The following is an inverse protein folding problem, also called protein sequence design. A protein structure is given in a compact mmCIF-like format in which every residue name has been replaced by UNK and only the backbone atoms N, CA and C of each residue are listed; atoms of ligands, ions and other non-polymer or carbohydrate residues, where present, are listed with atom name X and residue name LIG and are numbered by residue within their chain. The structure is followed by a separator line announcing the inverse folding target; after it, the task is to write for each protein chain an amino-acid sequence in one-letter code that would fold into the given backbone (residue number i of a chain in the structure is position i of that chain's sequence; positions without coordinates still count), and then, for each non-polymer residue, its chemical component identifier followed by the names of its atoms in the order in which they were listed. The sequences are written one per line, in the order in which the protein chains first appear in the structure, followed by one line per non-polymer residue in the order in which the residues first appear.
data_IF_472470346901
#
_entry.id   IF_472470346901
#
_cell.length_a   1.000
_cell.length_b   1.000
_cell.length_c   1.000
_cell.angle_alpha   90.00
_cell.angle_beta   90.00
_cell.angle_gamma   90.00
#
_symmetry.space_group_name_H-M   'P 1'
#
loop_
_entity.id
_entity.type
_entity.pdbx_description
1 polymer ?
#
# COMPACT_ATOMS: atom_id res chain seq x y z
N UNK A 1 -22.74 -52.02 -4.61
CA UNK A 1 -22.78 -50.61 -4.43
C UNK A 1 -23.58 -49.99 -3.61
N UNK A 2 -22.39 -48.68 -2.95
CA UNK A 2 -23.05 -47.74 -2.37
C UNK A 2 -22.62 -46.67 -2.87
N UNK A 3 -23.54 -45.21 -3.24
CA UNK A 3 -23.30 -44.22 -3.95
C UNK A 3 -22.01 -43.39 -2.82
N UNK A 4 -21.14 -42.72 -3.82
CA UNK A 4 -20.52 -41.65 -2.86
C UNK A 4 -21.02 -40.18 -2.49
N UNK A 5 -21.09 -40.22 -1.31
CA UNK A 5 -21.37 -38.68 -0.67
C UNK A 5 -20.49 -37.71 -1.39
N UNK A 6 -20.87 -36.82 -1.92
CA UNK A 6 -19.85 -35.55 -2.28
C UNK A 6 -20.59 -33.89 -1.85
N UNK A 7 -19.08 -34.20 -0.70
CA UNK A 7 -19.40 -32.86 0.12
C UNK A 7 -19.13 -32.23 -0.76
N UNK A 8 -20.32 -31.39 -1.12
CA UNK A 8 -20.51 -29.79 -1.58
C UNK A 8 -20.17 -29.10 -0.58
N UNK A 9 -18.97 -28.61 -0.51
CA UNK A 9 -18.55 -27.63 0.69
C UNK A 9 -19.44 -25.74 0.56
N UNK A 10 -19.69 -25.17 1.50
CA UNK A 10 -20.11 -24.15 1.67
C UNK A 10 -19.52 -23.15 0.93
N UNK A 11 -20.59 -22.82 -0.54
CA UNK A 11 -20.17 -21.44 -1.40
C UNK A 11 -20.51 -20.35 -0.28
N UNK A 12 -19.14 -19.79 0.12
CA UNK A 12 -18.74 -18.66 0.48
C UNK A 12 -19.43 -17.68 -0.70
N UNK A 13 -20.49 -16.68 0.10
CA UNK A 13 -21.24 -15.72 -0.23
C UNK A 13 -20.26 -14.50 -1.70
N UNK A 14 -20.76 -14.72 -2.83
CA UNK A 14 -20.45 -13.66 -3.44
C UNK A 14 -20.13 -12.23 -2.33
N UNK A 15 -19.43 -11.58 -1.95
CA UNK A 15 -19.30 -10.31 -1.73
C UNK A 15 -19.33 -9.47 -2.48
N UNK A 16 -20.74 -8.84 -2.29
CA UNK A 16 -21.30 -7.50 -3.06
C UNK A 16 -19.76 -6.35 -3.59
N UNK A 17 -19.62 -6.28 -4.76
CA UNK A 17 -18.76 -5.35 -5.25
C UNK A 17 -19.20 -4.10 -4.64
N UNK A 18 -18.13 -3.32 -3.81
CA UNK A 18 -17.99 -1.74 -3.50
C UNK A 18 -18.96 -0.86 -4.13
N UNK A 19 -20.36 -0.53 -3.86
CA UNK A 19 -20.85 0.45 -4.79
C UNK A 19 -19.83 1.52 -5.13
N UNK A 20 -20.01 2.17 -6.54
CA UNK A 20 -19.49 3.17 -6.96
C UNK A 20 -19.40 4.40 -6.40
N UNK A 21 -18.61 5.56 -5.90
CA UNK A 21 -18.82 6.72 -5.49
C UNK A 21 -19.83 7.60 -6.02
N UNK A 22 -20.42 8.11 -5.40
CA UNK A 22 -21.22 8.86 -5.99
C UNK A 22 -20.92 10.29 -6.63
N UNK A 23 -20.75 10.47 -8.05
CA UNK A 23 -20.61 12.16 -8.75
C UNK A 23 -20.59 13.10 -7.66
N UNK A 24 -19.70 13.92 -7.19
CA UNK A 24 -19.47 15.03 -7.15
C UNK A 24 -20.47 16.22 -8.24
N UNK A 25 -21.21 17.03 -7.36
CA UNK A 25 -21.73 18.16 -8.27
C UNK A 25 -20.82 19.23 -8.97
N UNK A 26 -21.47 19.64 -9.92
CA UNK A 26 -20.12 20.56 -10.69
C UNK A 26 -19.71 21.31 -10.29
N UNK A 27 -20.16 22.27 -9.10
CA UNK A 27 -19.59 23.09 -8.62
C UNK A 27 -18.45 22.29 -7.32
N UNK A 28 -18.07 21.17 -6.96
CA UNK A 28 -17.30 20.94 -6.20
C UNK A 28 -16.32 20.22 -6.66
N UNK A 29 -14.83 20.32 -6.29
CA UNK A 29 -13.99 19.85 -6.40
C UNK A 29 -13.24 18.58 -5.36
N UNK A 30 -12.56 17.86 -6.40
CA UNK A 30 -11.69 16.97 -5.01
C UNK A 30 -10.15 17.82 -5.14
N UNK A 31 -10.08 18.16 -3.29
CA UNK A 31 -8.34 18.61 -2.85
C UNK A 31 -8.14 17.05 -2.34
N UNK A 32 -6.50 16.57 -2.87
CA UNK A 32 -5.91 15.34 -2.76
C UNK A 32 -5.31 15.56 -1.17
N UNK A 33 -5.69 14.96 0.14
CA UNK A 33 -4.52 15.27 1.09
C UNK A 33 -3.66 14.12 0.98
N UNK A 34 -2.43 14.59 1.86
CA UNK A 34 -1.17 13.72 2.64
C UNK A 34 -2.18 12.15 2.60
N UNK A 35 -1.17 10.92 2.79
CA UNK A 35 -1.40 9.63 3.31
C UNK A 35 -0.94 10.28 4.99
N UNK A 36 -1.92 9.80 5.11
CA UNK A 36 -1.30 9.43 7.06
C UNK A 36 -1.00 8.02 6.90
N UNK A 37 -0.17 7.81 7.28
CA UNK A 37 0.93 6.98 7.89
C UNK A 37 1.16 7.26 9.74
N UNK A 38 1.15 5.78 10.56
CA UNK A 38 1.60 5.19 11.88
C UNK A 38 2.96 6.09 11.76
N UNK A 39 3.26 6.25 13.55
CA UNK A 39 4.49 7.18 13.50
C UNK A 39 5.75 5.62 13.21
N UNK A 40 7.12 6.28 12.49
CA UNK A 40 8.44 5.24 12.40
C UNK A 40 8.74 4.62 13.50
N UNK A 41 8.65 3.62 13.71
CA UNK A 41 9.33 3.13 14.83
C UNK A 41 10.40 3.44 14.76
N UNK A 42 11.77 3.59 16.13
CA UNK A 42 12.85 3.70 16.28
C UNK A 42 13.82 2.50 15.46
N UNK A 43 14.77 2.70 15.11
CA UNK A 43 15.64 2.12 14.43
C UNK A 43 15.96 0.69 15.20
N UNK A 44 16.20 1.15 16.60
CA UNK A 44 16.93 0.13 17.51
C UNK A 44 15.34 -0.45 18.22
N UNK A 45 14.45 -0.01 17.66
CA UNK A 45 13.10 -1.07 18.85
C UNK A 45 13.51 -2.24 18.74
N UNK A 46 12.91 -3.64 19.47
CA UNK A 46 12.91 -4.66 19.10
C UNK A 46 11.76 -5.57 18.10
N UNK A 47 11.63 -6.63 17.72
CA UNK A 47 11.17 -7.33 17.11
C UNK A 47 9.88 -7.52 17.41
N UNK A 48 9.38 -6.71 18.07
CA UNK A 48 8.04 -6.96 18.45
C UNK A 48 7.35 -5.14 17.69
N UNK A 49 8.28 -4.74 17.06
CA UNK A 49 7.85 -3.07 16.24
C UNK A 49 8.59 -3.52 14.78
N UNK A 50 7.96 -3.50 13.87
CA UNK A 50 7.51 -3.81 12.21
C UNK A 50 8.79 -2.36 12.09
N UNK A 51 9.74 -2.87 11.22
CA UNK A 51 10.50 -2.24 10.46
C UNK A 51 10.37 -1.44 9.48
N UNK A 52 9.67 -0.25 9.22
CA UNK A 52 8.43 0.07 8.23
C UNK A 52 9.55 1.37 7.14
N UNK A 53 9.80 0.92 6.13
CA UNK A 53 10.10 1.87 4.90
C UNK A 53 9.31 2.59 4.05
N UNK A 54 8.87 3.55 4.15
CA UNK A 54 7.96 3.97 3.14
C UNK A 54 8.62 4.53 1.72
N UNK A 55 8.37 4.44 0.87
CA UNK A 55 8.74 4.85 -0.36
C UNK A 55 7.55 5.43 -1.28
N UNK A 56 8.46 6.41 -1.38
CA UNK A 56 7.42 7.38 -2.78
C UNK A 56 8.21 7.43 -4.16
N UNK A 57 7.46 8.10 -5.07
CA UNK A 57 7.56 8.02 -6.19
C UNK A 57 8.96 9.01 -6.55
N UNK A 58 9.42 9.78 -5.75
CA UNK A 58 10.74 10.95 -6.01
C UNK A 58 11.57 10.07 -5.05
N UNK A 59 11.61 8.96 -4.48
CA UNK A 59 12.78 8.70 -3.33
C UNK A 59 13.57 7.97 -4.56
N UNK A 60 14.91 8.23 -4.08
CA UNK A 60 16.05 7.98 -5.14
C UNK A 60 16.22 5.89 -4.88
N UNK A 61 16.36 5.27 -5.85
CA UNK A 61 16.64 3.85 -5.74
C UNK A 61 17.84 3.89 -4.47
N UNK A 62 19.07 4.30 -4.74
CA UNK A 62 20.19 4.07 -3.79
C UNK A 62 19.84 3.93 -2.70
N UNK A 63 18.92 5.57 -2.38
CA UNK A 63 18.57 5.57 -1.21
C UNK A 63 17.86 4.81 -0.36
N UNK A 64 16.90 4.46 -0.88
CA UNK A 64 16.08 2.97 -0.07
C UNK A 64 16.67 1.89 -0.03
N UNK A 65 17.50 1.63 -0.98
CA UNK A 65 18.46 0.55 -0.57
C UNK A 65 19.40 0.46 0.56
N UNK A 66 20.06 1.69 1.17
CA UNK A 66 20.91 1.96 1.91
C UNK A 66 19.90 2.05 3.50
N UNK A 67 18.82 2.50 3.26
CA UNK A 67 17.82 1.97 4.50
C UNK A 67 17.68 0.96 4.85
N UNK A 68 17.24 0.09 3.80
CA UNK A 68 16.89 -1.25 3.87
C UNK A 68 17.82 -2.11 4.66
N UNK A 69 19.18 -2.38 4.16
CA UNK A 69 20.51 -2.59 4.98
C UNK A 69 20.89 -2.01 5.87
N UNK A 70 20.51 -0.63 6.11
CA UNK A 70 20.71 -0.06 7.90
C UNK A 70 19.51 -1.25 8.61
N UNK A 71 18.81 -1.54 8.65
CA UNK A 71 17.79 -1.74 9.60
C UNK A 71 17.89 -3.45 9.35
N UNK A 72 18.28 -3.80 8.18
CA UNK A 72 18.66 -5.61 8.25
C UNK A 72 19.83 -5.04 8.85
N UNK A 73 21.07 -4.87 9.18
CA UNK A 73 22.17 -4.64 9.85
C UNK A 73 22.08 -4.64 11.51
N UNK A 74 21.18 -4.05 11.79
CA UNK A 74 20.29 -4.01 13.28
C UNK A 74 19.43 -5.10 13.77
N UNK A 75 18.92 -5.64 12.91
CA UNK A 75 18.28 -6.86 13.14
C UNK A 75 19.08 -8.19 13.13
N UNK A 76 20.30 -8.17 12.71
CA UNK A 76 21.64 -9.54 12.29
C UNK A 76 21.90 -9.05 13.74
N UNK A 77 22.72 -7.78 14.09
CA UNK A 77 23.06 -7.45 15.36
C UNK A 77 22.12 -7.83 16.62
N UNK A 78 21.41 -7.94 16.81
CA UNK A 78 19.97 -8.39 17.54
C UNK A 78 19.85 -10.23 17.95
N UNK A 79 19.76 -10.60 16.86
CA UNK A 79 20.09 -11.96 16.15
C UNK A 79 21.01 -12.71 16.77
N UNK A 80 22.72 -12.13 16.49
CA UNK A 80 23.58 -12.77 16.97
C UNK A 80 23.67 -12.26 18.30
N UNK A 81 22.81 -11.29 18.76
CA UNK A 81 22.91 -11.08 20.75
C UNK A 81 24.19 -10.36 20.90
N UNK A 82 24.10 -9.46 21.80
CA UNK A 82 25.18 -8.30 22.20
C UNK A 82 26.47 -9.29 23.30
N UNK A 83 26.77 -10.65 22.28
CA UNK A 83 28.10 -11.26 22.86
C UNK A 83 28.98 -10.79 22.20
N UNK A 84 29.97 -9.90 23.32
CA UNK A 84 30.94 -9.35 22.75
C UNK A 84 32.09 -10.86 23.24
N UNK A 85 32.16 -11.34 22.10
CA UNK A 85 33.02 -12.47 22.47
C UNK A 85 34.40 -12.41 23.07
N UNK A 86 34.98 -11.38 22.52
CA UNK A 86 36.62 -11.05 22.36
C UNK A 86 36.23 -10.29 24.46
N UNK A 87 35.45 -8.63 24.86
CA UNK A 87 35.53 -8.45 25.61
C UNK A 87 34.32 -8.08 26.71
N UNK A 88 33.49 -9.59 26.82
CA UNK A 88 32.25 -9.73 27.22
C UNK A 88 32.94 -10.37 28.54
N UNK A 89 32.65 -9.79 29.82
CA UNK A 89 32.57 -11.00 31.27
C UNK A 89 32.15 -12.27 30.83
N UNK A 90 32.46 -13.04 31.41
CA UNK A 90 31.99 -14.71 31.41
C UNK A 90 32.78 -15.84 30.44
N UNK A 91 32.95 -16.78 30.95
CA UNK A 91 33.30 -18.33 30.58
C UNK A 91 33.17 -18.17 29.05
N UNK A 92 34.10 -18.53 28.27
CA UNK A 92 33.92 -18.76 26.98
C UNK A 92 32.90 -19.82 26.56
N UNK A 93 32.37 -21.01 27.43
CA UNK A 93 31.60 -21.58 27.58
C UNK A 93 30.19 -21.12 27.79
N UNK A 94 29.88 -19.97 28.07
CA UNK A 94 28.64 -19.42 28.80
C UNK A 94 28.33 -18.61 27.92
N UNK A 95 29.12 -18.00 27.33
CA UNK A 95 29.36 -17.30 25.96
C UNK A 95 28.89 -18.14 24.65
N UNK A 96 29.00 -19.13 24.92
CA UNK A 96 29.03 -20.69 23.54
C UNK A 96 27.38 -20.75 23.96
N UNK A 97 26.98 -20.81 25.11
CA UNK A 97 25.68 -21.25 25.54
C UNK A 97 24.44 -20.50 25.24
N UNK A 98 24.70 -19.17 25.42
CA UNK A 98 23.87 -17.90 24.90
C UNK A 98 23.87 -18.02 23.65
N UNK A 99 24.77 -18.48 23.04
CA UNK A 99 24.83 -18.18 20.99
C UNK A 99 23.71 -19.39 20.53
N UNK A 100 23.69 -20.35 21.64
CA UNK A 100 22.65 -21.53 20.79
C UNK A 100 21.51 -21.18 21.59
N UNK A 101 21.36 -20.85 22.70
CA UNK A 101 19.83 -20.74 23.57
C UNK A 101 19.19 -19.63 22.72
N UNK A 102 19.55 -19.02 22.20
CA UNK A 102 18.87 -17.87 21.09
C UNK A 102 18.22 -18.88 19.71
N UNK A 103 18.77 -19.83 18.85
CA UNK A 103 18.51 -20.21 17.89
C UNK A 103 17.22 -21.45 18.47
N UNK A 104 17.22 -21.53 19.90
CA UNK A 104 16.17 -22.41 20.34
C UNK A 104 14.81 -22.38 20.44
N UNK A 105 14.67 -21.12 21.24
CA UNK A 105 13.41 -20.31 21.31
C UNK A 105 12.73 -20.17 19.95
N UNK A 106 13.03 -20.42 18.31
CA UNK A 106 12.43 -20.29 17.12
C UNK A 106 11.57 -20.96 16.75
N UNK A 107 10.79 -21.67 17.49
CA UNK A 107 9.49 -22.97 17.05
C UNK A 107 8.42 -21.68 17.13
N UNK A 108 7.95 -20.95 15.75
CA UNK A 108 7.34 -20.63 15.19
C UNK A 108 7.18 -19.19 15.50
N UNK A 109 8.12 -17.91 15.47
CA UNK A 109 8.22 -16.94 14.86
C UNK A 109 8.81 -16.64 13.91
N UNK A 110 8.19 -16.04 12.87
CA UNK A 110 8.90 -15.29 11.92
C UNK A 110 9.56 -14.29 11.86
N UNK A 111 10.92 -14.70 10.91
CA UNK A 111 11.77 -14.15 10.87
C UNK A 111 11.37 -12.61 10.90
N UNK A 112 11.94 -11.59 11.76
CA UNK A 112 12.49 -10.28 11.38
C UNK A 112 12.74 -9.88 10.15
N UNK A 113 11.18 -8.95 9.45
CA UNK A 113 11.55 -8.45 8.88
C UNK A 113 11.71 -7.00 8.37
N UNK A 114 11.87 -6.23 7.42
CA UNK A 114 11.86 -4.99 7.21
C UNK A 114 11.10 -4.54 6.11
N UNK A 115 9.98 -3.98 5.90
CA UNK A 115 8.54 -3.89 5.16
C UNK A 115 8.78 -2.63 4.96
N UNK A 116 9.16 -3.07 3.42
CA UNK A 116 9.16 -1.55 2.25
C UNK A 116 7.15 -1.37 2.28
N UNK A 117 6.74 -0.01 2.25
CA UNK A 117 5.33 0.18 2.33
C UNK A 117 5.12 1.32 0.77
N UNK A 118 4.52 1.05 -0.50
CA UNK A 118 4.82 1.74 -1.38
C UNK A 118 3.34 1.71 -2.09
N UNK A 119 2.60 2.89 -2.64
CA UNK A 119 1.49 2.88 -3.46
C UNK A 119 1.50 3.45 -4.65
N UNK A 120 0.91 4.18 -5.21
CA UNK A 120 0.58 4.01 -6.80
C UNK A 120 1.82 3.87 -7.19
N UNK A 121 2.20 5.05 -7.95
CA UNK A 121 3.75 5.18 -8.65
C UNK A 121 5.05 4.71 -8.46
N UNK A 122 5.12 4.87 -7.00
CA UNK A 122 6.14 4.02 -6.03
C UNK A 122 5.95 3.13 -6.21
N UNK A 123 4.76 1.87 -6.42
CA UNK A 123 4.61 0.37 -6.59
C UNK A 123 5.90 -0.13 -7.13
N UNK A 124 6.48 0.17 -8.56
CA UNK A 124 7.15 0.12 -9.99
C UNK A 124 8.22 -0.03 -8.90
N UNK A 125 8.69 0.98 -7.87
CA UNK A 125 10.09 1.39 -7.29
C UNK A 125 10.69 0.18 -6.39
N UNK A 126 9.44 -0.15 -5.98
CA UNK A 126 9.41 -0.82 -4.62
C UNK A 126 9.73 -2.60 -5.05
N UNK A 127 9.01 -2.66 -6.33
CA UNK A 127 9.23 -3.87 -6.81
C UNK A 127 11.05 -4.27 -7.76
N UNK A 128 11.08 -3.51 -8.23
CA UNK A 128 12.78 -2.81 -8.60
C UNK A 128 13.68 -3.29 -7.62
N UNK A 129 13.32 -2.85 -6.26
CA UNK A 129 14.54 -2.99 -4.75
C UNK A 129 13.94 -4.73 -4.53
N UNK A 130 12.98 -4.83 -4.56
CA UNK A 130 11.95 -6.39 -4.15
C UNK A 130 13.03 -7.13 -5.05
N UNK A 131 13.34 -7.29 -6.51
CA UNK A 131 13.68 -8.13 -7.29
C UNK A 131 15.70 -7.98 -7.00
N UNK A 132 15.84 -6.68 -6.96
CA UNK A 132 17.84 -6.55 -6.38
C UNK A 132 17.91 -7.18 -4.77
N UNK A 133 16.82 -7.27 -4.06
CA UNK A 133 17.26 -8.75 -2.38
C UNK A 133 16.88 -9.64 -2.68
N UNK A 134 15.94 -10.12 -4.01
CA UNK A 134 15.52 -11.42 -4.11
C UNK A 134 16.72 -12.39 -4.97
N UNK A 135 17.66 -11.52 -5.85
CA UNK A 135 19.33 -11.84 -6.47
C UNK A 135 20.17 -11.66 -5.42
N UNK A 136 20.09 -11.59 -4.01
CA UNK A 136 20.90 -11.62 -3.09
C UNK A 136 20.81 -12.30 -2.52
N UNK A 137 22.37 -13.66 -2.24
CA UNK A 137 22.29 -14.50 -1.57
C UNK A 137 21.74 -14.60 0.11
N UNK A 138 21.26 -13.48 0.71
CA UNK A 138 21.68 -13.43 2.06
C UNK A 138 20.34 -12.94 2.50
N UNK A 139 19.55 -12.48 1.45
CA UNK A 139 17.75 -12.10 2.01
C UNK A 139 16.59 -13.07 1.40
N UNK A 140 15.51 -12.76 1.84
CA UNK A 140 14.34 -13.24 1.82
C UNK A 140 13.56 -12.60 1.21
N UNK A 141 12.49 -12.72 0.21
CA UNK A 141 11.59 -11.32 0.06
C UNK A 141 10.31 -12.04 0.17
N UNK A 142 9.28 -11.30 -0.01
CA UNK A 142 7.83 -11.45 0.53
C UNK A 142 7.18 -10.73 -0.22
N UNK A 143 5.96 -10.87 -1.15
CA UNK A 143 5.55 -9.58 -1.44
C UNK A 143 3.73 -10.00 -1.01
N UNK A 144 3.27 -8.63 -0.51
CA UNK A 144 2.18 -8.68 -0.30
C UNK A 144 1.38 -7.54 -0.39
N UNK A 145 0.15 -7.78 -1.21
CA UNK A 145 -0.76 -7.01 -2.20
C UNK A 145 -2.35 -6.19 -1.24
N UNK A 146 -2.35 -5.10 -1.11
CA UNK A 146 -3.65 -4.51 -0.53
C UNK A 146 -4.02 -3.14 -0.49
N UNK A 147 -4.45 -2.40 0.28
CA UNK A 147 -5.30 -1.25 -0.24
C UNK A 147 -5.79 -0.38 0.97
N UNK A 148 -5.44 1.14 1.28
CA UNK A 148 -5.28 1.88 1.50
C UNK A 148 -6.51 3.03 1.15
N UNK A 149 -7.55 3.45 2.39
CA UNK A 149 -8.29 4.24 2.29
C UNK A 149 -7.28 5.65 2.45
N UNK A 150 -8.01 6.65 1.99
CA UNK A 150 -7.04 8.05 1.94
C UNK A 150 -8.37 9.05 1.53
N UNK A 151 -8.56 9.84 2.97
CA UNK A 151 -9.01 10.62 2.96
C UNK A 151 -9.14 12.48 1.73
N UNK A 152 -9.66 12.71 1.25
CA UNK A 152 -9.59 14.10 0.44
C UNK A 152 -10.65 14.95 0.45
N UNK A 153 -10.50 16.23 0.32
CA UNK A 153 -11.25 16.99 0.78
C UNK A 153 -11.85 17.12 -0.03
N UNK A 154 -13.53 18.04 -0.24
CA UNK A 154 -14.20 18.18 -1.09
C UNK A 154 -14.20 19.92 -0.94
N UNK A 155 -14.08 20.80 -2.00
CA UNK A 155 -13.92 22.01 -2.31
C UNK A 155 -14.75 22.86 -2.95
N UNK A 156 -15.80 23.91 -2.60
CA UNK A 156 -16.18 24.43 -3.83
C UNK A 156 -15.31 24.95 -5.12
N UNK A 157 -16.39 24.70 -6.38
CA UNK A 157 -14.99 25.23 -7.47
C UNK A 157 -15.50 26.61 -7.83
N UNK A 158 -14.66 27.81 -7.75
CA UNK A 158 -15.03 29.17 -8.40
C UNK A 158 -15.69 29.00 -9.67
N UNK A 159 -15.32 27.88 -10.24
CA UNK A 159 -16.41 28.26 -11.80
C UNK A 159 -16.57 26.84 -12.03
N UNK A 160 -17.65 26.40 -12.34
CA UNK A 160 -18.12 25.45 -13.22
C UNK A 160 -17.26 24.13 -13.71
N UNK A 161 -16.85 23.14 -13.11
CA UNK A 161 -15.44 22.21 -14.20
C UNK A 161 -17.19 21.54 -14.97
N UNK A 162 -17.11 22.13 -15.85
CA UNK A 162 -17.54 21.46 -17.03
C UNK A 162 -16.51 20.13 -17.37
N UNK A 163 -17.34 18.89 -16.92
CA UNK A 163 -16.05 17.77 -17.33
C UNK A 163 -16.29 17.57 -18.76
N UNK A 164 -14.92 18.11 -18.99
CA UNK A 164 -14.51 17.88 -20.62
C UNK A 164 -14.17 16.64 -20.92
N UNK A 165 -15.60 15.65 -21.36
CA UNK A 165 -15.14 14.44 -22.09
C UNK A 165 -14.91 14.89 -23.39
N UNK A 166 -13.95 15.95 -23.74
CA UNK A 166 -13.22 15.76 -24.98
C UNK A 166 -12.38 15.04 -25.31
N UNK A 167 -13.76 13.92 -26.02
CA UNK A 167 -12.84 12.81 -27.18
C UNK A 167 -12.86 13.68 -28.19
N UNK A 168 -10.82 14.13 -28.71
CA UNK A 168 -10.65 14.92 -29.88
C UNK A 168 -11.04 14.15 -30.84
N UNK A 169 -11.90 13.88 -31.47
CA UNK A 169 -12.28 13.27 -32.71
C UNK A 169 -11.92 14.22 -33.79
N UNK A 170 -10.96 14.05 -34.76
CA UNK A 170 -10.05 14.92 -35.71
C UNK A 170 -11.53 15.23 -36.54
N UNK A 171 -10.85 16.85 -37.20
CA UNK A 171 -12.41 17.81 -37.75
C UNK A 171 -12.80 17.29 -38.93
N UNK A 172 -12.63 16.23 -39.41
CA UNK A 172 -13.10 16.18 -41.08
C UNK A 172 -14.35 14.94 -41.16
N UNK A 173 -15.18 15.15 -40.38
CA UNK A 173 -16.31 14.59 -39.70
C UNK A 173 -17.17 15.16 -39.79
N UNK A 174 -17.22 16.52 -39.08
CA UNK A 174 -18.07 17.31 -38.29
C UNK A 174 -19.31 17.62 -39.41
N UNK A 175 -19.83 17.41 -40.52
CA UNK A 175 -20.48 18.11 -41.35
C UNK A 175 -21.81 17.27 -41.59
N UNK A 176 -21.51 15.77 -41.13
CA UNK A 176 -22.98 14.84 -41.81
C UNK A 176 -23.49 14.43 -40.58
N UNK A 177 -23.57 15.01 -39.46
CA UNK A 177 -24.58 14.49 -38.08
C UNK A 177 -25.78 15.51 -37.68
N UNK A 178 -25.47 16.62 -38.70
CA UNK A 178 -26.04 17.89 -37.92
C UNK A 178 -27.64 17.93 -38.71
N UNK A 179 -28.48 17.22 -38.32
CA UNK A 179 -29.24 16.68 -38.08
C UNK A 179 -30.65 15.49 -37.79
N UNK A 180 -30.59 15.34 -36.32
CA UNK A 180 -31.70 14.62 -35.95
C UNK A 180 -31.52 14.70 -34.57
N UNK A 181 -31.90 15.14 -33.49
CA UNK A 181 -32.79 14.66 -32.43
C UNK A 181 -32.82 16.16 -31.93
N UNK A 182 -33.46 17.29 -32.05
CA UNK A 182 -33.96 18.34 -30.70
C UNK A 182 -35.84 17.92 -30.40
N UNK A 183 -36.17 17.15 -29.56
CA UNK A 183 -37.05 16.86 -29.35
C UNK A 183 -36.72 16.17 -27.77
N UNK A 184 -37.22 17.91 -27.02
CA UNK A 184 -38.35 17.74 -25.56
C UNK A 184 -37.40 16.79 -24.49
N UNK A 185 -36.63 17.18 -23.28
CA UNK A 185 -36.42 16.78 -22.47
C UNK A 185 -36.67 18.08 -20.94
N UNK A 186 -37.64 18.76 -20.55
CA UNK A 186 -38.00 19.86 -19.39
C UNK A 186 -37.24 20.58 -18.82
N UNK A 187 -37.12 21.94 -18.57
CA UNK A 187 -36.01 22.47 -17.78
C UNK A 187 -36.96 22.76 -16.61
N UNK A 188 -36.36 21.35 -15.66
CA UNK A 188 -36.79 20.91 -14.33
C UNK A 188 -35.64 22.74 -13.42
N UNK A 189 -36.77 23.83 -13.30
CA UNK A 189 -35.75 24.52 -12.20
C UNK A 189 -35.70 23.33 -11.17
N UNK A 190 -34.60 23.22 -10.81
CA UNK A 190 -34.34 22.40 -9.82
C UNK A 190 -33.88 23.88 -8.50
N UNK A 191 -34.94 23.87 -7.88
CA UNK A 191 -34.58 24.58 -6.53
C UNK A 191 -33.21 24.61 -5.70
N UNK A 192 -32.33 25.76 -6.02
CA UNK A 192 -31.38 25.77 -5.26
C UNK A 192 -31.60 25.07 -3.92
N UNK A 193 -31.63 23.60 -3.79
CA UNK A 193 -31.52 23.54 -2.19
C UNK A 193 -29.81 23.31 -1.70
N UNK A 194 -30.12 23.88 -0.74
CA UNK A 194 -28.57 24.62 -0.02
C UNK A 194 -28.09 22.61 0.76
N UNK A 195 -27.82 21.57 -0.29
CA UNK A 195 -27.28 20.80 -0.04
C UNK A 195 -25.78 20.50 0.22
N UNK A 196 -25.83 20.95 1.51
CA UNK A 196 -24.68 21.05 2.13
C UNK A 196 -23.53 19.93 1.51
N UNK A 197 -22.50 20.28 0.87
CA UNK A 197 -21.70 19.40 -0.05
C UNK A 197 -20.84 18.75 1.70
N UNK A 198 -21.15 17.36 1.77
CA UNK A 198 -20.10 16.72 2.39
C UNK A 198 -18.58 17.02 2.07
N UNK A 199 -18.16 17.28 3.45
CA UNK A 199 -16.71 17.71 3.30
C UNK A 199 -15.63 17.29 3.08
N UNK A 200 -15.44 15.48 3.12
CA UNK A 200 -14.31 15.01 3.24
C UNK A 200 -15.05 13.61 2.01
N UNK A 201 -14.13 13.16 1.44
CA UNK A 201 -13.93 11.65 0.57
C UNK A 201 -13.37 10.65 0.56
N UNK A 202 -13.29 9.73 1.02
CA UNK A 202 -12.52 8.26 1.02
C UNK A 202 -12.30 7.37 -0.33
N UNK A 203 -11.15 7.74 -0.89
CA UNK A 203 -10.84 6.87 -2.46
C UNK A 203 -9.99 6.16 -1.60
N UNK A 204 -10.40 4.78 -2.40
CA UNK A 204 -9.25 4.09 -2.07
C UNK A 204 -8.14 4.04 -2.63
N UNK A 205 -6.78 3.29 -2.78
CA UNK A 205 -5.59 3.26 -3.15
C UNK A 205 -5.03 1.83 -3.35
N UNK A 206 -4.43 0.95 -4.15
CA UNK A 206 -3.53 0.33 -4.03
C UNK A 206 -2.32 0.18 -3.23
N UNK A 207 -1.53 -0.94 -2.54
CA UNK A 207 -1.08 -0.88 -1.59
C UNK A 207 0.22 -2.25 -1.70
N UNK A 208 1.60 -2.10 -1.91
CA UNK A 208 2.39 -2.74 -1.79
C UNK A 208 2.97 -3.05 -1.19
N UNK A 209 3.18 -4.05 -0.13
CA UNK A 209 4.22 -4.34 0.84
C UNK A 209 4.82 -5.13 0.59
N UNK A 210 6.38 -5.00 0.72
CA UNK A 210 7.34 -6.07 0.35
C UNK A 210 8.00 -6.26 1.81
N UNK A 211 7.97 -7.35 2.30
CA UNK A 211 8.84 -7.68 3.55
C UNK A 211 10.41 -8.39 3.17
N UNK A 212 11.76 -7.96 3.65
CA UNK A 212 12.60 -8.71 3.62
C UNK A 212 13.04 -8.76 4.74
N UNK A 213 13.57 -9.95 4.74
CA UNK A 213 14.03 -11.15 6.13
C UNK A 213 15.71 -11.42 5.79
N UNK A 214 16.56 -11.72 6.56
CA UNK A 214 18.12 -12.20 6.45
C UNK A 214 17.08 -13.95 6.49
N UNK A 215 18.05 -14.43 5.60
CA UNK A 215 18.36 -16.28 5.46
C UNK A 215 18.82 -16.84 6.71
#
# INVERSE_FOLDING_TARGET
MAPANTLKGPKEGAEKMPPKLQRLPSNARIQKRPMLHPPIPSPYSGAAQQKVVYISAKTPFVSALKRVRKHLSLIDKRSTGKVDLINGKGSDKQKLRALGENESDGKGKEPEEVVLKATGKAIEKALNLALFFQGQQDCKVRLRTGGVGVVDDIVEADEPVIAQTEIKIPSLVASSIASNTLQGVDNDRMEEGDSELPETQIRKTSMLEVGISLL
#
